data_IF_822542962879
#
_entry.id   IF_822542962879
#
_cell.length_a   1.000
_cell.length_b   1.000
_cell.length_c   1.000
_cell.angle_alpha   90.00
_cell.angle_beta   90.00
_cell.angle_gamma   90.00
#
_symmetry.space_group_name_H-M   'P 1'
#
loop_
_entity.id
_entity.type
_entity.pdbx_description
1 polymer ?
#
# COMPACT_ATOMS: atom_id res chain seq x y z
N UNK A 1 5.34 33.87 -3.95
CA UNK A 1 5.92 32.74 -3.44
C UNK A 1 6.76 32.41 -4.78
N UNK A 2 7.74 31.72 -4.90
CA UNK A 2 8.58 31.30 -6.05
C UNK A 2 8.82 29.86 -6.04
N UNK A 3 8.10 29.07 -6.96
CA UNK A 3 8.00 27.61 -6.69
C UNK A 3 9.40 27.06 -7.95
N UNK A 4 10.22 26.54 -7.25
CA UNK A 4 11.30 25.83 -7.89
C UNK A 4 10.87 24.18 -8.56
N UNK A 5 10.78 23.80 -9.86
CA UNK A 5 10.81 22.55 -10.14
C UNK A 5 12.16 22.28 -10.61
N UNK A 6 12.42 20.83 -10.22
CA UNK A 6 13.56 19.83 -10.05
C UNK A 6 13.13 18.66 -9.90
N UNK A 7 14.12 17.49 -10.04
CA UNK A 7 13.96 16.02 -9.83
C UNK A 7 14.89 15.80 -8.95
N UNK A 8 14.20 14.80 -7.80
CA UNK A 8 14.74 14.75 -6.55
C UNK A 8 15.35 12.67 -6.89
N UNK A 9 16.74 12.42 -6.53
CA UNK A 9 17.29 11.06 -6.69
C UNK A 9 18.00 11.12 -5.15
N UNK A 10 17.95 10.26 -4.31
CA UNK A 10 18.67 9.96 -3.03
C UNK A 10 19.41 10.85 -2.38
N UNK A 11 18.56 12.17 -1.73
CA UNK A 11 18.65 13.12 -1.07
C UNK A 11 19.14 14.41 -1.79
N UNK A 12 19.46 14.13 -3.35
CA UNK A 12 20.06 15.21 -3.69
C UNK A 12 18.28 16.02 -4.82
N UNK A 13 18.69 16.90 -4.87
CA UNK A 13 17.58 18.02 -5.73
C UNK A 13 18.22 18.50 -7.04
N UNK A 14 18.10 18.13 -8.42
CA UNK A 14 18.12 18.73 -9.27
C UNK A 14 17.68 19.41 -9.84
N UNK A 15 18.11 20.97 -9.46
CA UNK A 15 16.57 22.42 -10.17
C UNK A 15 16.69 21.94 -12.20
N UNK A 16 15.41 22.00 -12.35
CA UNK A 16 15.11 22.36 -14.17
C UNK A 16 15.91 23.92 -14.64
N UNK A 17 16.08 24.53 -13.70
CA UNK A 17 16.68 25.98 -13.81
C UNK A 17 16.95 26.52 -13.02
N UNK A 18 18.20 27.00 -12.97
CA UNK A 18 19.31 28.01 -11.96
C UNK A 18 18.79 28.53 -11.46
N UNK A 19 18.74 28.87 -10.03
CA UNK A 19 18.35 29.84 -9.31
C UNK A 19 19.28 30.58 -8.29
N UNK A 20 19.72 32.23 -8.57
CA UNK A 20 20.99 32.40 -8.60
C UNK A 20 20.67 33.32 -6.76
N UNK A 21 20.85 32.76 -6.13
CA UNK A 21 20.87 33.66 -4.64
C UNK A 21 21.77 34.22 -3.80
N UNK A 22 22.06 35.79 -3.92
CA UNK A 22 23.16 36.39 -3.13
C UNK A 22 23.18 35.65 -1.22
N UNK A 23 22.46 34.86 -1.08
CA UNK A 23 21.94 34.79 0.28
C UNK A 23 21.54 33.51 0.99
N UNK A 24 21.96 33.10 1.70
CA UNK A 24 21.30 31.60 2.26
C UNK A 24 19.72 31.78 2.44
N UNK A 25 19.38 30.87 1.71
CA UNK A 25 17.55 30.81 1.92
C UNK A 25 16.92 29.30 2.67
N UNK A 26 15.74 29.49 3.46
CA UNK A 26 15.51 28.52 4.11
C UNK A 26 14.78 28.14 2.81
N UNK A 27 14.34 26.68 2.88
CA UNK A 27 13.65 26.07 1.51
C UNK A 27 12.64 25.33 2.77
N UNK A 28 11.09 24.93 1.59
CA UNK A 28 10.59 23.71 1.47
C UNK A 28 10.38 22.91 0.53
N UNK A 29 10.50 22.03 0.73
CA UNK A 29 10.84 20.97 0.03
C UNK A 29 9.52 20.06 0.24
N UNK A 30 8.61 19.99 -1.39
CA UNK A 30 7.73 19.09 -1.52
C UNK A 30 7.61 18.29 -2.17
N UNK A 31 7.64 16.55 -2.14
CA UNK A 31 7.53 15.91 -3.29
C UNK A 31 6.39 15.75 -3.97
N UNK A 32 5.87 16.22 -5.51
CA UNK A 32 5.17 15.65 -5.99
C UNK A 32 5.02 13.48 -6.14
N UNK A 33 4.77 13.25 -4.95
CA UNK A 33 3.88 11.88 -5.50
C UNK A 33 3.49 11.90 -6.72
N UNK A 34 3.49 11.35 -7.61
CA UNK A 34 3.15 10.22 -8.39
C UNK A 34 3.29 9.16 -7.72
N UNK A 35 2.17 8.83 -6.33
CA UNK A 35 2.07 7.31 -5.58
C UNK A 35 1.93 6.51 -6.90
N UNK A 36 3.62 5.93 -7.68
CA UNK A 36 3.31 4.92 -8.41
C UNK A 36 3.23 3.98 -6.89
N UNK A 37 1.98 3.47 -6.72
CA UNK A 37 1.42 2.56 -5.83
C UNK A 37 2.36 1.64 -6.60
N UNK A 38 3.88 0.96 -5.51
CA UNK A 38 4.00 -0.26 -6.07
C UNK A 38 2.63 -0.93 -5.95
N UNK A 39 3.16 -1.92 -6.83
CA UNK A 39 2.07 -2.85 -7.71
C UNK A 39 1.98 -3.95 -5.95
N UNK A 40 1.41 -3.31 -4.84
CA UNK A 40 1.05 -4.40 -3.64
C UNK A 40 0.56 -5.53 -4.55
N UNK A 41 1.36 -6.68 -4.35
CA UNK A 41 0.30 -7.81 -4.39
C UNK A 41 -0.66 -7.85 -3.83
N UNK A 42 -1.35 -6.94 -3.16
CA UNK A 42 -2.45 -7.09 -2.16
C UNK A 42 -2.79 -7.72 -2.85
N UNK A 43 -4.10 -8.46 -1.74
CA UNK A 43 -4.81 -9.78 -2.25
C UNK A 43 -6.32 -8.51 -2.60
N UNK A 44 -6.73 -8.39 -4.00
CA UNK A 44 -7.54 -8.16 -4.72
C UNK A 44 -8.74 -9.03 -4.80
N UNK A 45 -10.01 -7.85 -4.68
CA UNK A 45 -11.06 -8.54 -4.77
C UNK A 45 -11.60 -9.66 -5.27
N UNK A 46 -10.55 -9.68 -6.79
CA UNK A 46 -10.79 -10.31 -7.54
C UNK A 46 -10.24 -12.14 -7.45
N UNK A 47 -9.53 -11.77 -6.29
CA UNK A 47 -9.14 -13.00 -5.08
C UNK A 47 -9.95 -13.58 -5.01
N UNK A 48 -10.92 -13.50 -4.18
CA UNK A 48 -11.78 -14.14 -3.68
C UNK A 48 -12.84 -14.36 -4.90
N UNK A 49 -13.42 -15.87 -4.32
CA UNK A 49 -14.34 -16.48 -5.23
C UNK A 49 -15.59 -16.94 -4.11
N UNK A 50 -16.63 -16.90 -3.99
CA UNK A 50 -17.52 -17.47 -3.38
C UNK A 50 -17.68 -19.02 -3.99
N UNK A 51 -17.98 -19.05 -5.00
CA UNK A 51 -18.31 -20.35 -5.62
C UNK A 51 -17.15 -21.52 -6.07
N UNK A 52 -15.87 -20.85 -5.61
CA UNK A 52 -14.84 -21.59 -5.23
C UNK A 52 -14.85 -21.98 -4.36
N UNK A 53 -15.11 -21.39 -2.93
CA UNK A 53 -15.35 -21.58 -1.60
C UNK A 53 -16.61 -22.68 -1.28
N UNK A 54 -17.30 -22.53 -2.11
CA UNK A 54 -18.25 -23.53 -2.19
C UNK A 54 -18.19 -24.72 -2.49
N UNK A 55 -17.60 -24.50 -4.00
CA UNK A 55 -16.87 -26.00 -4.35
C UNK A 55 -16.14 -27.10 -3.28
N UNK A 56 -14.99 -26.31 -2.55
CA UNK A 56 -13.94 -26.70 -2.23
C UNK A 56 -14.85 -27.16 -0.29
N UNK A 57 -15.97 -26.66 -0.53
CA UNK A 57 -16.56 -27.09 1.10
C UNK A 57 -17.83 -28.07 0.79
N UNK A 58 -17.85 -28.34 0.11
CA UNK A 58 -18.59 -30.22 -0.31
C UNK A 58 -18.39 -30.95 0.41
N UNK A 59 -17.28 -31.54 0.65
CA UNK A 59 -17.06 -32.84 0.84
C UNK A 59 -16.31 -32.33 2.10
N UNK A 60 -16.72 -31.27 2.58
CA UNK A 60 -16.23 -31.17 4.16
C UNK A 60 -17.77 -31.77 4.84
N UNK A 61 -17.76 -32.34 5.68
CA UNK A 61 -18.80 -32.89 6.46
C UNK A 61 -18.41 -32.01 8.18
N UNK A 62 -17.94 -31.03 8.55
CA UNK A 62 -17.74 -30.82 9.80
C UNK A 62 -18.66 -29.51 9.61
N UNK A 63 -19.40 -28.76 10.91
CA UNK A 63 -19.81 -27.65 11.28
C UNK A 63 -18.86 -26.90 12.01
N UNK A 64 -18.67 -25.38 11.86
CA UNK A 64 -18.04 -24.77 12.68
C UNK A 64 -18.83 -24.45 14.08
N UNK A 65 -20.01 -25.37 14.01
CA UNK A 65 -20.46 -24.94 15.50
C UNK A 65 -19.80 -25.79 16.05
N UNK A 66 -19.74 -26.78 15.39
CA UNK A 66 -19.20 -28.61 15.93
C UNK A 66 -17.56 -28.48 17.07
N UNK A 67 -16.96 -27.55 15.88
CA UNK A 67 -15.73 -26.88 16.28
C UNK A 67 -15.67 -26.23 17.18
N UNK A 68 -16.40 -25.17 17.62
CA UNK A 68 -16.70 -24.22 18.40
C UNK A 68 -17.28 -24.47 20.16
N UNK A 69 -18.02 -25.90 20.12
CA UNK A 69 -18.27 -26.71 21.19
C UNK A 69 -17.36 -27.42 21.63
N UNK A 70 -16.90 -27.73 20.16
CA UNK A 70 -15.36 -29.06 20.92
C UNK A 70 -14.69 -27.92 21.92
N UNK A 71 -13.67 -27.12 21.38
CA UNK A 71 -12.67 -26.25 21.61
C UNK A 71 -13.51 -25.17 23.40
N UNK A 72 -14.95 -25.48 23.06
CA UNK A 72 -15.57 -24.41 24.69
C UNK A 72 -15.24 -26.19 24.96
N UNK A 73 -15.52 -26.94 25.00
CA UNK A 73 -15.73 -28.52 26.12
C UNK A 73 -14.07 -29.09 26.66
N UNK A 74 -13.23 -28.43 25.69
CA UNK A 74 -12.18 -28.87 25.58
C UNK A 74 -10.93 -27.76 25.73
N UNK A 75 -11.10 -27.14 26.98
CA UNK A 75 -10.01 -26.38 27.54
C UNK A 75 -10.42 -26.22 29.04
#
# INVERSE_FOLDING_TARGET
MVALVGTYLNGQVKLDKEFPSKKPLKVIVTFLEEVDVEKSNGIQLSDFSFSKSQKNLIDLKSSLSDSLIDERDGL
#
